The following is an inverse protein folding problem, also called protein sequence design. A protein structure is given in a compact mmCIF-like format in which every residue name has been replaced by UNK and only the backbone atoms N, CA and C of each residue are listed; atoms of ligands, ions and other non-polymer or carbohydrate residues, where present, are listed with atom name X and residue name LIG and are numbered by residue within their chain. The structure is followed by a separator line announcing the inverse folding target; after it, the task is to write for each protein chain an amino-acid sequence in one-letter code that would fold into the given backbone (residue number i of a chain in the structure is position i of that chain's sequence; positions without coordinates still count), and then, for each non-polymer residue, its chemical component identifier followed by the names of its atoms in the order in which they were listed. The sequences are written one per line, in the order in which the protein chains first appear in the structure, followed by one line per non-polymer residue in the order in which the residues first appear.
data_IF_741105730638
#
_entry.id   IF_741105730638
#
_cell.length_a   1.000
_cell.length_b   1.000
_cell.length_c   1.000
_cell.angle_alpha   90.00
_cell.angle_beta   90.00
_cell.angle_gamma   90.00
#
_symmetry.space_group_name_H-M   'P 1'
#
loop_
_entity.id
_entity.type
_entity.pdbx_description
1 polymer ?
#
# COMPACT_ATOMS: atom_id res chain seq x y z
N UNK A 1 -3.18 28.65 36.86
CA UNK A 1 -2.04 28.16 36.16
C UNK A 1 -2.75 27.13 35.15
N UNK A 2 -2.79 27.64 33.83
CA UNK A 2 -3.02 26.31 32.80
C UNK A 2 -2.25 25.45 32.09
N UNK A 3 -2.70 24.31 32.35
CA UNK A 3 -1.69 23.08 31.93
C UNK A 3 -2.80 22.17 30.93
N UNK A 4 -2.21 22.95 29.23
CA UNK A 4 -2.33 21.80 28.38
C UNK A 4 -2.57 20.55 28.60
N UNK A 5 -3.44 19.95 28.21
CA UNK A 5 -3.53 18.58 27.73
C UNK A 5 -3.90 18.34 26.71
N UNK A 6 -2.29 17.81 25.58
CA UNK A 6 -2.63 17.50 24.28
C UNK A 6 -3.95 17.31 24.10
N UNK A 7 -4.51 17.75 23.05
CA UNK A 7 -5.06 17.42 21.86
C UNK A 7 -4.80 16.26 21.44
N UNK A 8 -5.04 14.87 21.53
CA UNK A 8 -4.75 13.50 20.40
C UNK A 8 -5.47 13.64 19.50
N UNK A 9 -4.90 14.06 18.61
CA UNK A 9 -5.74 14.49 17.77
C UNK A 9 -6.31 13.24 17.09
N UNK A 10 -7.18 12.99 16.86
CA UNK A 10 -7.72 11.64 17.06
C UNK A 10 -8.98 11.95 15.41
N UNK A 11 -8.34 11.03 14.56
CA UNK A 11 -8.68 11.47 13.28
C UNK A 11 -10.31 11.52 13.35
N UNK A 12 -10.84 12.17 12.40
CA UNK A 12 -12.33 11.99 12.46
C UNK A 12 -12.74 10.59 12.07
N UNK A 13 -13.66 10.13 12.68
CA UNK A 13 -14.51 8.78 12.30
C UNK A 13 -14.78 8.95 11.03
N UNK A 14 -15.17 9.27 10.42
CA UNK A 14 -15.77 9.35 8.60
C UNK A 14 -14.23 9.42 7.93
N UNK A 15 -13.24 10.01 8.26
CA UNK A 15 -11.96 9.96 7.39
C UNK A 15 -11.48 8.40 7.59
N UNK A 16 -11.43 7.93 8.66
CA UNK A 16 -10.76 6.78 9.32
C UNK A 16 -11.59 5.28 8.26
N UNK A 17 -12.62 5.31 8.55
CA UNK A 17 -14.10 4.83 7.47
C UNK A 17 -13.45 4.86 6.12
N UNK A 18 -13.78 5.88 5.74
CA UNK A 18 -13.59 6.09 4.12
C UNK A 18 -12.46 5.59 3.75
N UNK A 19 -11.33 5.84 4.20
CA UNK A 19 -9.93 5.18 4.38
C UNK A 19 -10.01 3.38 4.21
N UNK A 20 -10.52 3.15 5.01
CA UNK A 20 -10.33 1.28 5.24
C UNK A 20 -11.40 1.06 4.28
N UNK A 21 -12.59 1.87 3.85
CA UNK A 21 -13.50 1.43 2.59
C UNK A 21 -12.90 0.70 1.70
N UNK A 22 -11.78 1.82 1.07
CA UNK A 22 -11.04 1.95 -0.03
C UNK A 22 -10.30 0.81 0.14
N UNK A 23 -9.53 0.75 1.06
CA UNK A 23 -8.43 -0.24 1.16
C UNK A 23 -9.16 -1.77 1.04
N UNK A 24 -10.28 -1.69 1.76
CA UNK A 24 -11.22 -2.93 1.40
C UNK A 24 -11.02 -3.45 -0.50
N UNK A 25 -11.85 -2.39 -0.85
CA UNK A 25 -11.83 -2.18 -2.26
C UNK A 25 -10.85 -2.46 -3.15
N UNK A 26 -9.40 -2.08 -2.70
CA UNK A 26 -8.57 -2.61 -3.52
C UNK A 26 -7.80 -3.98 -3.26
N UNK A 27 -7.94 -4.52 -1.86
CA UNK A 27 -7.60 -5.46 -1.42
C UNK A 27 -8.18 -6.84 -2.10
N UNK A 28 -9.45 -5.99 -2.25
CA UNK A 28 -10.59 -7.41 -3.09
C UNK A 28 -10.07 -7.31 -4.63
N UNK A 29 -9.86 -6.35 -5.54
CA UNK A 29 -9.42 -6.44 -6.82
C UNK A 29 -7.80 -6.97 -6.66
N UNK A 30 -6.98 -7.50 -5.56
CA UNK A 30 -5.40 -7.73 -5.58
C UNK A 30 -5.67 -9.54 -5.63
N UNK A 31 -6.74 -9.69 -4.80
CA UNK A 31 -6.91 -11.02 -4.39
C UNK A 31 -8.06 -12.11 -5.28
N UNK A 32 -8.98 -10.99 -5.52
CA UNK A 32 -9.72 -12.24 -7.03
C UNK A 32 -8.78 -12.25 -8.19
N UNK A 33 -7.18 -11.93 -8.10
CA UNK A 33 -6.61 -12.19 -9.49
C UNK A 33 -5.36 -13.50 -9.00
N UNK A 34 -5.50 -13.92 -8.00
CA UNK A 34 -3.97 -14.55 -7.56
C UNK A 34 -4.73 -15.99 -7.05
N UNK A 35 -3.29 -16.87 -7.53
CA UNK A 35 -3.33 -18.19 -7.68
C UNK A 35 -3.45 -18.67 -5.74
N UNK A 36 -4.18 -19.28 -5.11
CA UNK A 36 -4.18 -19.70 -3.81
C UNK A 36 -2.74 -19.95 -3.14
N UNK A 37 -1.81 -20.65 -4.09
CA UNK A 37 -0.25 -21.34 -3.33
C UNK A 37 0.62 -20.16 -3.22
N UNK A 38 0.72 -18.65 -3.92
CA UNK A 38 1.55 -17.83 -3.51
C UNK A 38 0.83 -16.77 -3.98
N UNK A 39 0.39 -16.21 -2.62
CA UNK A 39 -0.30 -14.73 -3.06
C UNK A 39 1.12 -14.07 -2.94
N UNK A 40 0.80 -12.49 -4.37
CA UNK A 40 1.46 -11.70 -5.00
C UNK A 40 1.27 -10.74 -3.20
N UNK A 41 -0.13 -10.87 -3.32
CA UNK A 41 -0.31 -9.46 -2.28
C UNK A 41 -0.68 -9.62 -0.75
N UNK A 42 -0.02 -9.62 0.00
CA UNK A 42 0.19 -10.00 1.03
C UNK A 42 -0.40 -9.18 2.49
N UNK A 43 -0.21 -7.85 2.05
CA UNK A 43 -0.75 -6.76 3.11
C UNK A 43 -1.09 -5.49 2.74
N UNK A 44 -1.44 -4.50 3.83
CA UNK A 44 -1.64 -3.47 3.54
C UNK A 44 -1.44 -2.28 4.86
N UNK A 45 -0.76 -1.26 4.91
CA UNK A 45 -1.10 -0.23 5.65
C UNK A 45 -1.38 0.96 5.48
N UNK A 46 -2.81 1.77 5.68
CA UNK A 46 -3.08 3.23 5.67
C UNK A 46 -1.83 3.77 6.30
N UNK A 47 -1.27 4.64 5.33
CA UNK A 47 0.19 5.65 6.09
C UNK A 47 0.01 7.33 6.35
N UNK A 48 -2.01 7.56 5.75
CA UNK A 48 -2.01 8.91 5.67
C UNK A 48 -3.73 8.86 5.21
N UNK A 49 -3.90 10.05 4.83
CA UNK A 49 -5.83 9.82 4.80
C UNK A 49 -6.00 9.53 3.50
N UNK A 50 -5.46 9.85 2.36
CA UNK A 50 -5.23 9.19 0.82
C UNK A 50 -3.57 8.53 0.49
N UNK A 51 -3.35 8.21 1.36
CA UNK A 51 -2.08 7.36 0.98
C UNK A 51 -1.89 6.30 2.06
N UNK A 52 -1.49 5.03 1.38
CA UNK A 52 -1.31 3.51 1.66
C UNK A 52 0.35 2.77 1.16
N UNK A 53 0.35 2.11 2.02
CA UNK A 53 1.47 0.80 1.25
C UNK A 53 0.84 -0.27 1.21
N UNK A 54 1.28 -1.06 -0.08
CA UNK A 54 0.57 -2.28 -0.17
C UNK A 54 1.53 -3.19 -0.85
N UNK A 55 1.78 -4.43 0.26
CA UNK A 55 2.58 -5.58 0.06
C UNK A 55 2.45 -6.46 -0.72
N UNK A 56 3.20 -6.49 -1.54
CA UNK A 56 3.61 -7.72 -2.85
C UNK A 56 4.89 -8.28 -2.20
N UNK A 57 4.61 -9.74 -2.53
CA UNK A 57 5.94 -10.57 -2.51
C UNK A 57 6.47 -11.49 -3.78
N UNK A 58 7.07 -11.29 -4.57
CA UNK A 58 7.55 -11.57 -5.75
C UNK A 58 8.26 -13.07 -5.39
N UNK A 59 7.24 -13.81 -5.81
CA UNK A 59 7.23 -15.44 -6.38
C UNK A 59 9.05 -15.76 -6.80
N UNK A 60 9.23 -14.82 -8.01
CA UNK A 60 10.49 -15.03 -8.97
C UNK A 60 11.86 -14.42 -7.92
N UNK A 61 11.91 -13.27 -6.95
CA UNK A 61 12.61 -12.70 -6.63
C UNK A 61 12.87 -13.08 -5.14
N UNK A 62 12.40 -13.86 -4.34
CA UNK A 62 12.11 -13.91 -3.10
C UNK A 62 12.27 -12.47 -2.15
N UNK A 63 11.71 -11.78 -2.66
CA UNK A 63 11.93 -10.28 -1.85
C UNK A 63 9.84 -9.67 -1.42
N UNK A 64 9.93 -8.74 -0.98
CA UNK A 64 8.87 -8.07 -0.44
C UNK A 64 9.10 -6.70 -0.93
N UNK A 65 8.27 -6.40 -1.31
CA UNK A 65 7.87 -4.97 -2.11
C UNK A 65 6.43 -4.06 -1.50
N UNK A 66 7.21 -3.47 -0.30
CA UNK A 66 6.13 -1.99 -0.10
C UNK A 66 5.60 -0.95 -1.74
N UNK A 67 4.58 -1.36 -1.65
CA UNK A 67 4.43 -0.29 -2.93
C UNK A 67 3.38 0.96 -2.41
N UNK A 68 4.21 2.80 -2.13
CA UNK A 68 3.45 3.13 -2.01
C UNK A 68 2.38 3.97 -2.84
N UNK A 69 1.13 4.36 -2.69
CA UNK A 69 0.26 4.87 -3.66
C UNK A 69 -0.67 5.49 -2.72
N UNK A 70 -1.55 6.50 -3.84
CA UNK A 70 -2.39 7.29 -3.18
C UNK A 70 -3.74 6.61 -3.87
N UNK A 71 -4.85 6.58 -2.77
CA UNK A 71 -5.79 5.64 -2.54
C UNK A 71 -6.69 6.62 -3.41
N UNK A 72 -6.93 7.92 -3.90
CA UNK A 72 -7.64 8.18 -4.58
C UNK A 72 -7.08 7.59 -5.96
N UNK A 73 -5.90 7.51 -6.63
CA UNK A 73 -5.39 7.16 -7.61
C UNK A 73 -5.10 5.82 -8.03
N UNK A 74 -5.57 4.96 -7.31
CA UNK A 74 -5.23 3.52 -7.39
C UNK A 74 -6.49 2.63 -7.95
N UNK A 75 -6.51 3.20 -9.07
CA UNK A 75 -7.58 3.23 -10.22
C UNK A 75 -7.23 1.11 -10.91
N UNK A 76 -7.98 0.81 -11.40
CA UNK A 76 -7.77 -0.94 -12.12
C UNK A 76 -6.76 -1.14 -13.04
N UNK A 77 -6.27 0.52 -13.58
CA UNK A 77 -4.90 -0.04 -14.63
C UNK A 77 -3.37 -0.32 -13.49
N UNK A 78 -3.32 0.78 -12.62
CA UNK A 78 -2.57 0.46 -11.86
C UNK A 78 -2.55 -0.36 -10.87
N UNK A 79 -4.07 -0.88 -10.48
CA UNK A 79 -3.63 -2.40 -9.61
C UNK A 79 -3.74 -3.22 -10.61
N UNK A 80 -3.76 -2.82 -11.60
CA UNK A 80 -3.53 -4.41 -12.60
C UNK A 80 -2.22 -4.40 -12.68
N UNK A 81 -1.26 -3.10 -12.99
CA UNK A 81 0.01 -3.59 -12.92
C UNK A 81 0.93 -3.70 -12.05
N UNK A 82 0.58 -3.72 -10.74
CA UNK A 82 1.14 -4.25 -10.00
C UNK A 82 1.10 -6.31 -9.09
N UNK A 83 0.53 -6.65 -10.47
CA UNK A 83 0.21 -7.83 -9.98
C UNK A 83 1.71 -8.55 -10.70
N UNK A 84 2.16 -7.72 -11.99
CA UNK A 84 3.25 -7.87 -12.81
C UNK A 84 4.89 -7.71 -12.07
N UNK A 85 5.03 -9.01 -12.02
CA UNK A 85 6.43 -9.03 -11.08
C UNK A 85 7.66 -7.95 -11.88
N UNK A 86 7.20 -8.18 -13.18
CA UNK A 86 8.87 -7.17 -13.69
C UNK A 86 8.39 -5.89 -13.65
N UNK A 87 7.11 -4.93 -13.56
CA UNK A 87 6.65 -3.88 -12.84
C UNK A 87 7.07 -3.76 -11.82
N UNK A 88 6.77 -4.26 -10.72
CA UNK A 88 7.49 -4.32 -9.23
C UNK A 88 9.05 -4.46 -9.03
N UNK A 89 9.97 -5.06 -10.11
CA UNK A 89 11.23 -5.28 -10.27
C UNK A 89 11.76 -4.00 -10.64
N UNK A 90 11.05 -2.88 -11.68
CA UNK A 90 11.46 -1.61 -11.74
C UNK A 90 12.31 -0.99 -10.98
N UNK A 91 13.58 -0.69 -11.33
CA UNK A 91 14.57 -0.16 -10.22
C UNK A 91 14.43 1.03 -10.17
N UNK A 92 13.84 1.97 -11.74
CA UNK A 92 13.52 3.54 -11.54
C UNK A 92 12.97 3.96 -10.81
N UNK A 93 11.94 2.81 -10.36
CA UNK A 93 10.82 3.25 -9.11
C UNK A 93 11.29 3.05 -7.73
N UNK A 94 12.59 2.28 -7.40
CA UNK A 94 12.62 2.30 -5.76
C UNK A 94 13.51 3.07 -5.43
N UNK A 95 13.20 2.98 -3.89
CA UNK A 95 13.60 3.87 -3.06
C UNK A 95 13.72 2.82 -1.96
N UNK A 96 15.43 2.94 -1.20
CA UNK A 96 15.70 2.18 -0.15
C UNK A 96 14.45 2.69 1.22
N UNK A 97 14.34 1.07 1.21
CA UNK A 97 12.86 0.64 2.75
C UNK A 97 13.76 1.23 3.84
N UNK A 98 12.86 1.88 4.84
CA UNK A 98 13.25 1.43 6.27
C UNK A 98 12.37 1.14 6.97
N UNK A 99 11.39 -0.03 6.39
CA UNK A 99 9.94 -0.68 6.92
C UNK A 99 10.50 -2.32 6.94
N UNK A 100 10.43 -2.56 8.35
CA UNK A 100 11.06 -4.05 8.27
C UNK A 100 10.42 -4.79 7.79
N UNK A 101 9.00 -4.55 7.62
CA UNK A 101 8.12 -5.63 6.62
C UNK A 101 8.63 -5.82 4.87
N UNK A 102 9.11 -4.82 4.29
CA UNK A 102 9.65 -4.98 2.99
C UNK A 102 11.31 -4.47 2.77
N UNK A 103 11.70 -5.13 1.87
CA UNK A 103 13.09 -4.79 1.45
C UNK A 103 13.14 -4.00 0.67
N UNK A 104 12.16 -3.09 0.04
CA UNK A 104 12.34 -2.51 -0.67
C UNK A 104 10.83 -1.67 -0.99
N UNK A 105 11.24 0.01 -1.49
CA UNK A 105 9.67 1.16 -1.59
C UNK A 105 9.53 1.25 -3.17
N UNK A 106 8.50 1.12 -3.99
CA UNK A 106 7.84 1.26 -4.91
C UNK A 106 7.25 2.47 -4.86
N UNK A 107 7.84 3.48 -5.42
CA UNK A 107 6.79 4.80 -4.86
C UNK A 107 6.00 5.29 -6.23
N UNK A 108 4.54 4.92 -5.87
CA UNK A 108 3.50 5.53 -7.25
C UNK A 108 2.67 6.87 -6.82
N UNK A 109 2.99 7.56 -5.41
CA UNK A 109 2.29 8.80 -5.21
C UNK A 109 2.46 9.46 -6.44
N UNK A 110 3.23 9.51 -7.21
CA UNK A 110 3.59 10.57 -8.50
C UNK A 110 2.73 10.44 -9.96
N UNK A 111 2.28 9.12 -9.57
CA UNK A 111 1.68 8.89 -10.72
C UNK A 111 -0.02 9.29 -10.72
#
# INVERSE_FOLDING_TARGET
MSGMGQDVNTPERGIEQTAAGRLLDIARSLITTHVPWKPLFIGAVITGDDSMRLYFRSPERDRTYGVDVLTSHAGPGMLGSLVSPAFLANEHLHRPSDDPHCDVIVDLTDY
#
